data_IF_577913674379
#
_entry.id   IF_577913674379
#
_cell.length_a   1.000
_cell.length_b   1.000
_cell.length_c   1.000
_cell.angle_alpha   90.00
_cell.angle_beta   90.00
_cell.angle_gamma   90.00
#
_symmetry.space_group_name_H-M   'P 1'
#
loop_
_entity.id
_entity.type
_entity.pdbx_description
1 polymer ?
#
# COMPACT_ATOMS: atom_id res chain seq x y z
N UNK A 1 -10.41 -41.21 2.65
CA UNK A 1 -9.76 -41.39 4.47
C UNK A 1 -8.82 -39.81 3.79
N UNK A 2 -9.21 -38.87 4.55
CA UNK A 2 -8.86 -37.54 4.80
C UNK A 2 -7.51 -37.47 5.43
N UNK A 3 -6.00 -37.04 5.29
CA UNK A 3 -4.86 -36.81 5.63
C UNK A 3 -4.69 -35.76 6.16
N UNK A 4 -5.21 -35.23 7.41
CA UNK A 4 -4.72 -33.97 8.15
C UNK A 4 -3.34 -34.08 8.62
N UNK A 5 -2.13 -33.26 7.92
CA UNK A 5 -0.94 -32.86 8.65
C UNK A 5 -1.22 -31.48 10.04
N UNK A 6 -0.72 -32.20 10.88
CA UNK A 6 -0.74 -31.22 12.31
C UNK A 6 0.83 -30.44 12.32
N UNK A 7 0.83 -29.71 12.00
CA UNK A 7 2.01 -28.64 11.85
C UNK A 7 2.41 -28.72 14.14
N UNK A 8 3.91 -29.04 14.08
CA UNK A 8 4.38 -29.27 15.59
C UNK A 8 4.64 -28.05 15.68
N UNK A 9 4.50 -27.48 16.98
CA UNK A 9 5.16 -25.94 17.42
C UNK A 9 6.23 -26.73 18.13
N UNK A 10 7.27 -26.46 17.95
CA UNK A 10 8.65 -27.29 19.23
C UNK A 10 7.94 -25.71 20.79
N UNK A 11 7.77 -26.88 21.57
CA UNK A 11 7.65 -25.94 23.06
C UNK A 11 8.68 -26.54 23.62
N UNK A 12 9.44 -25.64 24.31
CA UNK A 12 10.92 -25.53 25.11
C UNK A 12 10.03 -25.74 26.48
N UNK A 13 9.83 -26.34 27.68
CA UNK A 13 9.92 -26.58 28.72
C UNK A 13 10.72 -25.58 29.90
N UNK A 14 11.16 -24.51 30.67
CA UNK A 14 12.48 -25.00 31.21
C UNK A 14 11.69 -25.16 33.27
N UNK A 15 12.12 -26.15 34.04
CA UNK A 15 11.54 -25.76 35.12
C UNK A 15 12.37 -25.36 35.83
N UNK A 16 11.96 -24.29 36.87
CA UNK A 16 12.20 -23.16 37.47
C UNK A 16 11.91 -23.68 39.30
N UNK A 17 12.68 -24.90 39.35
CA UNK A 17 12.75 -25.12 40.80
C UNK A 17 11.30 -25.97 41.35
N UNK A 18 11.58 -26.84 42.39
CA UNK A 18 10.50 -28.22 43.02
C UNK A 18 10.62 -27.47 44.46
N UNK A 19 9.81 -27.08 44.91
CA UNK A 19 9.22 -26.94 46.37
C UNK A 19 8.40 -27.96 46.64
N UNK A 20 8.37 -28.30 47.27
CA UNK A 20 7.80 -29.65 48.37
C UNK A 20 6.52 -29.77 48.61
N UNK A 21 5.61 -29.59 47.98
CA UNK A 21 4.03 -30.10 47.69
C UNK A 21 4.04 -30.09 46.61
N UNK A 22 3.48 -31.27 46.02
CA UNK A 22 3.35 -31.71 44.58
C UNK A 22 2.52 -31.21 43.78
N UNK A 23 2.17 -30.09 43.51
CA UNK A 23 1.44 -28.81 42.83
C UNK A 23 2.50 -28.21 41.59
N UNK A 24 2.80 -28.54 40.10
CA UNK A 24 3.43 -28.47 39.41
C UNK A 24 1.66 -26.94 39.29
N UNK A 25 2.59 -25.84 39.33
CA UNK A 25 1.97 -24.45 38.96
C UNK A 25 3.04 -24.14 37.46
N UNK A 26 1.97 -24.44 36.57
CA UNK A 26 2.53 -24.03 34.90
C UNK A 26 2.25 -22.57 34.62
N UNK A 27 3.21 -21.44 34.80
CA UNK A 27 3.12 -20.29 34.56
C UNK A 27 3.33 -20.21 32.84
N UNK A 28 2.24 -20.42 31.68
CA UNK A 28 2.41 -20.10 30.91
C UNK A 28 2.75 -18.34 30.56
N UNK A 29 4.35 -18.52 30.81
CA UNK A 29 4.74 -17.43 30.33
C UNK A 29 5.20 -17.19 28.05
N UNK A 30 4.06 -16.53 27.77
CA UNK A 30 4.49 -16.25 26.51
C UNK A 30 5.56 -15.41 26.26
N UNK A 31 7.03 -15.83 26.03
CA UNK A 31 8.14 -15.25 25.50
C UNK A 31 7.76 -14.34 24.05
N UNK A 32 7.21 -13.37 24.26
CA UNK A 32 6.88 -12.64 22.83
C UNK A 32 8.73 -12.16 22.27
N UNK A 33 9.37 -12.88 22.01
CA UNK A 33 10.57 -12.76 21.32
C UNK A 33 10.40 -12.18 20.15
N UNK A 34 10.97 -11.56 19.95
CA UNK A 34 11.24 -10.82 18.77
C UNK A 34 11.75 -11.78 17.14
N UNK A 35 10.72 -11.51 16.17
CA UNK A 35 10.20 -12.52 14.47
C UNK A 35 11.69 -12.55 14.20
N UNK A 36 12.76 -13.35 13.95
CA UNK A 36 13.67 -13.28 12.85
C UNK A 36 13.16 -13.54 11.57
N UNK A 37 13.53 -12.77 10.46
CA UNK A 37 13.55 -12.32 8.99
C UNK A 37 12.40 -13.37 8.52
N UNK A 38 10.90 -13.27 8.98
CA UNK A 38 9.94 -13.89 8.57
C UNK A 38 9.32 -13.92 7.62
N UNK A 39 8.87 -14.71 6.55
CA UNK A 39 8.19 -14.60 5.31
C UNK A 39 6.74 -14.36 6.19
N UNK A 40 5.96 -13.19 5.28
CA UNK A 40 4.62 -13.47 6.00
C UNK A 40 4.00 -14.27 6.32
N UNK A 41 3.20 -14.69 7.36
CA UNK A 41 2.38 -16.01 8.03
C UNK A 41 1.47 -16.12 6.85
N UNK A 42 0.74 -15.20 6.26
CA UNK A 42 -0.14 -15.06 5.64
C UNK A 42 0.01 -15.57 3.60
N UNK A 43 1.32 -15.55 3.50
CA UNK A 43 1.82 -15.76 2.68
C UNK A 43 2.15 -14.70 1.53
N UNK A 44 0.96 -13.01 2.13
CA UNK A 44 0.93 -12.18 1.30
C UNK A 44 2.21 -11.06 0.56
N UNK A 45 3.35 -11.01 1.69
CA UNK A 45 3.94 -10.23 1.33
C UNK A 45 5.54 -11.42 1.16
N UNK A 46 6.58 -11.11 0.29
CA UNK A 46 7.74 -11.31 0.12
C UNK A 46 8.30 -11.93 1.46
N UNK A 47 9.71 -12.67 1.31
CA UNK A 47 10.47 -12.80 2.83
C UNK A 47 10.98 -11.36 2.60
N UNK A 48 10.68 -10.51 3.59
CA UNK A 48 11.55 -9.28 4.49
C UNK A 48 10.94 -8.40 3.79
N UNK A 49 9.39 -8.30 3.39
CA UNK A 49 8.79 -7.48 3.32
C UNK A 49 7.29 -7.45 4.35
N UNK A 50 6.82 -6.51 4.59
CA UNK A 50 5.68 -5.93 6.27
C UNK A 50 4.86 -5.79 5.18
N UNK A 51 3.28 -5.87 5.23
CA UNK A 51 2.73 -5.64 4.91
C UNK A 51 1.85 -4.26 5.74
N UNK A 52 1.83 -3.42 4.82
CA UNK A 52 1.50 -2.09 4.87
C UNK A 52 -0.32 -2.04 4.63
N UNK A 53 -1.05 -1.63 5.99
CA UNK A 53 -2.54 -1.46 5.36
C UNK A 53 -2.86 -0.32 4.54
N UNK A 54 -3.93 -0.13 3.87
CA UNK A 54 -4.54 0.56 3.15
C UNK A 54 -4.95 1.67 4.36
N UNK A 55 -4.82 2.55 3.76
CA UNK A 55 -4.59 4.01 4.08
C UNK A 55 -5.20 5.22 3.05
N UNK A 56 -6.46 5.14 2.90
CA UNK A 56 -6.90 6.63 2.00
C UNK A 56 -6.57 7.54 2.75
N UNK A 57 -6.38 9.10 1.78
CA UNK A 57 -6.65 8.44 -0.03
C UNK A 57 -5.06 8.27 -0.58
N UNK A 58 -3.44 7.95 1.01
CA UNK A 58 -2.85 7.40 0.04
C UNK A 58 -2.82 6.30 -0.35
N UNK A 59 -3.11 5.48 -0.15
CA UNK A 59 -3.27 4.23 -0.93
C UNK A 59 -4.39 3.31 -0.58
N UNK A 60 -5.59 2.80 -1.70
CA UNK A 60 -6.49 3.10 -1.69
C UNK A 60 -6.66 1.03 -0.90
N UNK A 61 -5.67 0.17 -1.34
CA UNK A 61 -5.15 -1.33 -1.17
C UNK A 61 -4.06 -1.29 -0.12
N UNK A 62 -4.01 -2.43 0.17
CA UNK A 62 -2.72 -2.94 1.05
C UNK A 62 -1.46 -3.04 -0.10
N UNK A 63 -0.25 -2.82 0.50
CA UNK A 63 1.04 -3.21 -0.20
C UNK A 63 2.15 -3.91 0.66
N UNK A 64 3.31 -4.59 0.08
CA UNK A 64 4.33 -5.10 0.82
C UNK A 64 5.44 -3.68 0.79
N UNK A 65 5.82 -3.43 2.13
CA UNK A 65 7.10 -2.29 1.93
C UNK A 65 8.52 -3.51 2.64
N UNK A 66 9.35 -3.46 1.67
CA UNK A 66 10.83 -3.49 2.22
C UNK A 66 11.27 -3.85 3.43
N UNK A 67 11.26 -4.84 4.63
CA UNK A 67 11.63 -4.18 5.95
C UNK A 67 12.60 -3.77 6.02
N UNK A 68 13.79 -3.84 5.28
CA UNK A 68 14.95 -3.19 5.53
C UNK A 68 15.36 -2.25 4.50
N UNK A 69 15.94 -1.16 4.02
CA UNK A 69 16.67 -1.18 3.34
C UNK A 69 17.55 -1.67 2.38
N UNK A 70 17.20 -1.36 0.83
CA UNK A 70 17.97 -2.63 -0.06
C UNK A 70 18.81 -2.56 -0.06
N UNK A 71 19.95 -3.57 -0.12
CA UNK A 71 21.44 -3.67 -0.34
C UNK A 71 21.60 -4.12 -1.40
N UNK A 72 22.95 -4.41 -1.27
CA UNK A 72 23.34 -5.13 -3.00
C UNK A 72 23.90 -6.59 -2.35
N UNK A 73 22.33 -7.57 -3.00
CA UNK A 73 22.65 -9.13 -2.89
C UNK A 73 23.97 -9.63 -2.57
N UNK A 74 24.56 -9.92 -1.82
CA UNK A 74 25.63 -10.67 -1.70
C UNK A 74 27.25 -10.12 -1.22
N UNK A 75 26.78 -8.77 -0.95
CA UNK A 75 27.55 -7.57 -1.47
C UNK A 75 27.47 -6.65 0.31
N UNK A 76 28.30 -6.75 1.39
CA UNK A 76 27.94 -6.20 2.70
C UNK A 76 27.78 -4.56 2.95
N UNK A 77 28.62 -3.70 1.63
CA UNK A 77 29.19 -2.98 1.25
C UNK A 77 28.01 -2.64 0.20
N UNK A 78 26.74 -1.18 0.61
CA UNK A 78 26.41 -0.50 -0.73
C UNK A 78 26.86 0.29 -1.43
N UNK A 79 27.76 0.86 -0.68
CA UNK A 79 28.67 2.64 -1.05
C UNK A 79 29.50 1.64 -2.23
N UNK A 80 29.12 1.05 -3.01
CA UNK A 80 29.75 0.86 -4.34
C UNK A 80 29.27 1.38 -5.59
N UNK A 81 30.12 2.15 -6.57
CA UNK A 81 30.08 2.21 -8.01
C UNK A 81 28.73 1.72 -8.85
N UNK A 82 27.51 2.12 -8.99
CA UNK A 82 26.30 1.01 -9.71
C UNK A 82 27.39 0.68 -10.79
N UNK A 83 26.53 -0.99 -11.04
CA UNK A 83 26.69 -2.03 -11.76
C UNK A 83 25.01 -2.48 -12.01
N UNK A 84 24.69 -2.57 -13.40
CA UNK A 84 23.74 -3.37 -13.44
C UNK A 84 23.60 -4.71 -13.79
N UNK A 85 24.44 -5.16 -13.38
CA UNK A 85 24.82 -6.86 -12.97
C UNK A 85 24.35 -7.14 -11.72
N UNK A 86 24.03 -5.91 -10.43
CA UNK A 86 23.80 -5.87 -8.91
C UNK A 86 22.34 -5.96 -8.84
N UNK A 87 21.35 -6.78 -7.85
CA UNK A 87 20.67 -7.16 -7.76
C UNK A 87 19.90 -6.44 -6.17
N UNK A 88 19.52 -6.05 -6.10
CA UNK A 88 18.72 -5.33 -4.62
C UNK A 88 18.52 -6.45 -4.22
N UNK A 89 18.54 -6.36 -2.45
CA UNK A 89 17.93 -7.67 -1.86
C UNK A 89 17.67 -6.63 -0.11
N UNK A 90 16.18 -6.66 0.30
CA UNK A 90 16.07 -6.16 1.61
C UNK A 90 16.38 -7.39 2.81
N UNK A 91 17.61 -7.03 3.11
CA UNK A 91 18.12 -7.72 4.59
C UNK A 91 18.33 -6.91 5.54
N UNK A 92 18.72 -7.68 6.84
CA UNK A 92 19.21 -6.76 8.16
C UNK A 92 20.63 -6.46 7.89
N UNK A 93 21.28 -7.41 7.49
CA UNK A 93 23.51 -7.65 7.55
C UNK A 93 23.64 -6.64 6.37
N UNK A 94 24.66 -6.08 6.36
CA UNK A 94 25.35 -4.82 5.29
C UNK A 94 24.93 -3.55 5.23
N UNK A 95 25.30 -2.86 4.53
CA UNK A 95 24.87 -1.13 4.53
C UNK A 95 23.80 -0.80 3.40
N UNK A 96 23.15 -0.46 3.70
CA UNK A 96 21.83 0.34 2.22
C UNK A 96 23.05 0.59 1.37
N UNK A 97 22.24 0.23 0.30
CA UNK A 97 22.70 0.36 -1.48
C UNK A 97 22.10 1.66 -1.88
N UNK A 98 23.83 2.42 -1.46
CA UNK A 98 23.32 4.67 -1.99
C UNK A 98 24.35 4.91 -3.15
N UNK A 99 24.15 5.96 -3.35
CA UNK A 99 24.74 6.18 -4.77
C UNK A 99 24.25 5.90 -6.15
N UNK A 100 22.65 5.79 -6.07
CA UNK A 100 22.39 5.67 -7.42
C UNK A 100 21.42 6.55 -7.68
N UNK A 101 20.73 6.62 -9.48
CA UNK A 101 19.43 7.54 -9.43
C UNK A 101 18.34 6.88 -9.32
N UNK A 102 17.62 7.50 -9.62
CA UNK A 102 16.04 7.13 -9.31
C UNK A 102 15.55 6.27 -10.62
N UNK A 103 16.17 6.44 -11.71
CA UNK A 103 15.89 5.68 -12.89
C UNK A 103 16.84 3.98 -12.38
N UNK A 104 18.03 4.11 -11.73
CA UNK A 104 18.52 3.04 -11.34
C UNK A 104 17.23 2.00 -10.55
N UNK A 105 17.33 3.40 -9.28
CA UNK A 105 16.63 2.52 -8.49
C UNK A 105 15.23 1.86 -8.37
N UNK A 106 14.79 2.44 -9.74
CA UNK A 106 13.22 1.82 -10.29
C UNK A 106 13.64 0.76 -11.23
N UNK A 107 14.29 0.35 -11.87
CA UNK A 107 15.01 -0.56 -12.89
C UNK A 107 15.65 -1.72 -11.91
N UNK A 108 15.96 -1.34 -10.50
CA UNK A 108 16.33 -2.61 -9.51
C UNK A 108 15.26 -3.38 -9.16
N UNK A 109 14.38 -2.17 -8.20
CA UNK A 109 13.02 -2.62 -7.72
C UNK A 109 12.04 -3.29 -8.72
N UNK A 110 12.38 -3.08 -9.85
CA UNK A 110 11.54 -4.11 -11.18
C UNK A 110 12.30 -4.91 -11.66
N UNK A 111 13.36 -4.88 -11.80
CA UNK A 111 14.29 -6.25 -11.86
C UNK A 111 13.70 -7.54 -10.86
N UNK A 112 13.04 -7.58 -9.49
CA UNK A 112 12.99 -8.23 -8.43
C UNK A 112 11.48 -9.07 -9.19
N UNK A 113 10.78 -8.36 -10.10
CA UNK A 113 9.72 -9.40 -10.64
C UNK A 113 8.61 -8.47 -10.45
N UNK A 114 7.23 -9.28 -11.14
CA UNK A 114 6.39 -8.79 -10.98
C UNK A 114 5.22 -8.38 -10.26
N UNK A 115 4.97 -7.06 -10.45
CA UNK A 115 4.13 -6.24 -9.35
C UNK A 115 5.61 -5.17 -8.03
N UNK A 116 6.43 -5.41 -8.41
CA UNK A 116 7.56 -4.58 -7.68
C UNK A 116 8.00 -3.46 -8.11
N UNK A 117 7.95 -2.34 -7.60
CA UNK A 117 8.07 -0.87 -8.10
C UNK A 117 9.51 -0.36 -6.92
N UNK A 118 9.73 0.88 -7.09
CA UNK A 118 9.99 2.02 -6.56
C UNK A 118 8.93 3.19 -5.67
N UNK A 119 9.08 2.59 -4.31
CA UNK A 119 7.99 3.28 -3.52
C UNK A 119 7.73 5.14 -4.09
N UNK A 120 6.13 4.86 -4.28
CA UNK A 120 5.85 6.45 -4.76
C UNK A 120 5.50 7.53 -3.12
N UNK A 121 5.52 8.60 -3.90
CA UNK A 121 4.87 9.31 -2.34
C UNK A 121 3.54 9.53 -1.79
N UNK A 122 2.89 8.46 -2.58
CA UNK A 122 1.31 8.34 -2.06
C UNK A 122 1.53 7.03 -1.08
N UNK A 123 2.40 6.28 -1.62
CA UNK A 123 2.84 5.32 -0.78
C UNK A 123 3.58 5.40 0.46
N UNK A 124 4.62 6.22 0.53
CA UNK A 124 5.37 6.98 1.80
C UNK A 124 4.51 7.32 2.77
N UNK A 125 3.75 8.26 1.95
CA UNK A 125 2.27 8.99 3.04
C UNK A 125 1.71 7.90 3.52
N UNK A 126 0.99 6.85 2.50
CA UNK A 126 0.33 5.59 3.77
C UNK A 126 1.12 4.94 4.45
N UNK A 127 1.98 4.88 4.76
CA UNK A 127 3.10 4.28 5.62
C UNK A 127 3.22 5.20 7.02
N UNK A 128 3.99 6.50 6.43
CA UNK A 128 4.07 7.42 7.49
C UNK A 128 3.28 8.09 8.54
N UNK A 129 1.61 7.74 7.76
CA UNK A 129 0.27 7.65 8.43
C UNK A 129 -0.10 7.18 9.50
N UNK A 130 0.40 5.98 8.97
CA UNK A 130 0.43 4.31 9.42
C UNK A 130 1.00 4.44 10.61
N UNK A 131 2.44 4.71 10.20
CA UNK A 131 3.09 4.95 11.60
C UNK A 131 2.31 5.98 13.37
N UNK A 132 2.29 7.40 12.53
CA UNK A 132 1.77 8.27 13.05
C UNK A 132 0.60 8.03 13.90
N UNK A 133 -0.06 6.92 13.69
CA UNK A 133 -1.44 6.74 14.43
C UNK A 133 -0.88 5.89 15.43
N UNK A 134 0.07 4.78 15.14
CA UNK A 134 0.57 3.79 16.37
C UNK A 134 0.89 4.69 17.70
N UNK A 135 0.31 4.69 18.44
CA UNK A 135 0.85 5.18 20.23
C UNK A 135 1.82 4.63 20.31
N UNK A 136 2.77 3.42 20.02
CA UNK A 136 4.04 2.77 20.48
C UNK A 136 5.07 3.42 19.63
N UNK A 137 4.68 4.15 18.87
CA UNK A 137 6.07 4.90 18.43
C UNK A 137 6.20 6.21 19.20
N UNK A 138 5.56 6.39 19.79
CA UNK A 138 5.62 7.65 20.53
C UNK A 138 6.39 7.67 21.91
N UNK A 139 7.03 8.70 22.37
CA UNK A 139 7.40 8.89 23.82
C UNK A 139 6.76 8.69 25.04
N UNK A 140 5.69 9.06 24.75
CA UNK A 140 4.26 9.00 25.88
C UNK A 140 3.60 7.75 25.79
N UNK A 141 3.54 7.08 24.85
CA UNK A 141 2.70 6.00 24.62
C UNK A 141 1.20 6.18 24.52
N UNK A 142 1.34 7.73 23.40
CA UNK A 142 0.02 8.43 23.17
C UNK A 142 0.96 8.76 22.07
N UNK A 143 -0.48 9.13 20.84
CA UNK A 143 -0.33 9.69 19.67
C UNK A 143 0.00 11.35 20.21
N UNK A 144 0.92 12.36 19.20
CA UNK A 144 1.35 13.31 19.74
C UNK A 144 2.00 13.82 21.02
N UNK A 145 2.46 12.88 21.74
CA UNK A 145 3.08 12.89 23.35
C UNK A 145 3.82 14.36 23.11
N UNK A 146 4.82 14.77 23.71
CA UNK A 146 5.33 15.83 23.78
C UNK A 146 7.59 15.49 23.47
N UNK A 147 7.25 14.29 23.72
CA UNK A 147 8.88 13.63 23.09
C UNK A 147 9.04 13.23 22.39
N UNK A 148 7.86 13.36 21.38
CA UNK A 148 7.82 12.91 19.85
C UNK A 148 7.82 11.24 19.48
N UNK A 149 8.17 11.02 18.12
CA UNK A 149 8.29 10.13 17.64
C UNK A 149 9.54 9.39 17.59
N UNK A 150 10.12 8.12 17.68
CA UNK A 150 11.24 7.38 17.56
C UNK A 150 11.49 7.62 16.03
N UNK A 151 12.81 8.34 16.11
CA UNK A 151 13.73 8.15 14.71
C UNK A 151 15.02 7.72 14.62
N UNK A 152 14.91 6.89 14.06
CA UNK A 152 16.42 6.28 13.31
C UNK A 152 17.35 7.09 12.93
N UNK A 153 18.11 7.47 14.34
CA UNK A 153 19.11 8.37 14.15
C UNK A 153 20.55 8.28 13.95
N UNK A 154 21.55 8.51 13.03
CA UNK A 154 22.29 8.70 11.77
C UNK A 154 23.44 8.56 12.82
N UNK A 155 23.69 7.07 13.18
CA UNK A 155 25.68 7.30 13.58
C UNK A 155 26.20 6.06 12.29
N UNK A 156 27.33 6.91 11.12
CA UNK A 156 26.74 5.99 9.68
C UNK A 156 26.29 4.82 8.95
N UNK A 157 25.82 5.02 8.12
CA UNK A 157 25.28 3.94 7.24
C UNK A 157 25.44 2.51 7.67
N UNK A 158 24.48 2.38 8.57
CA UNK A 158 24.19 1.01 9.50
C UNK A 158 23.85 -0.15 9.46
N UNK A 159 24.21 -1.27 9.85
CA UNK A 159 23.76 -2.45 10.12
C UNK A 159 22.88 -2.15 10.54
N UNK A 160 21.27 -3.03 10.19
CA UNK A 160 20.21 -3.08 11.05
C UNK A 160 20.24 -4.53 11.88
N UNK A 161 19.53 -4.38 12.94
CA UNK A 161 19.81 -5.74 13.20
C UNK A 161 18.93 -6.86 13.11
N UNK A 162 19.22 -8.16 12.94
CA UNK A 162 18.41 -9.46 13.21
C UNK A 162 16.77 -9.69 13.46
N UNK A 163 17.26 -9.18 14.76
CA UNK A 163 16.13 -8.93 15.89
C UNK A 163 15.15 -7.87 16.09
N UNK A 164 13.85 -7.56 15.56
CA UNK A 164 13.33 -6.29 16.03
C UNK A 164 13.33 -5.81 17.68
N UNK A 165 14.02 -6.59 18.50
CA UNK A 165 13.77 -6.51 19.98
C UNK A 165 15.51 -5.68 19.96
N UNK A 166 16.49 -5.66 18.91
CA UNK A 166 17.50 -5.10 19.43
C UNK A 166 16.96 -3.58 18.67
N UNK A 167 16.13 -2.59 18.96
CA UNK A 167 15.71 -1.58 18.08
C UNK A 167 16.83 -0.52 18.14
N UNK A 168 18.02 -0.45 18.93
CA UNK A 168 18.86 0.45 19.00
C UNK A 168 20.21 -0.33 18.84
N UNK A 169 19.93 -1.11 18.24
CA UNK A 169 21.70 -1.64 17.53
C UNK A 169 22.52 -0.95 16.32
N UNK A 170 23.66 -0.43 16.60
CA UNK A 170 24.55 0.20 15.85
C UNK A 170 24.36 1.91 16.65
N UNK A 171 23.53 2.47 17.47
CA UNK A 171 23.42 3.21 18.02
C UNK A 171 24.02 3.97 19.13
N UNK A 172 24.77 3.25 20.15
CA UNK A 172 25.22 3.58 21.24
C UNK A 172 24.02 3.06 22.57
N UNK A 173 22.86 3.45 22.03
CA UNK A 173 21.69 3.31 23.16
C UNK A 173 21.12 2.12 23.14
N UNK A 174 20.57 1.99 23.92
CA UNK A 174 19.90 0.93 24.66
C UNK A 174 18.11 0.94 24.73
N UNK A 175 17.97 0.24 24.03
CA UNK A 175 16.67 0.21 23.51
C UNK A 175 15.71 -1.43 23.27
N UNK A 176 14.37 -2.14 23.46
CA UNK A 176 14.25 -2.59 22.84
C UNK A 176 12.61 -2.74 22.27
N UNK A 177 11.60 -3.50 22.10
CA UNK A 177 10.29 -2.96 22.11
C UNK A 177 9.54 -2.73 22.92
N UNK A 178 9.71 -2.82 24.31
CA UNK A 178 9.31 -2.14 25.74
C UNK A 178 9.96 -1.26 25.99
N UNK A 179 11.09 -0.71 25.56
CA UNK A 179 11.86 0.23 25.97
C UNK A 179 11.88 1.49 25.87
N UNK A 180 11.28 2.66 25.16
CA UNK A 180 11.01 3.76 24.19
C UNK A 180 12.23 4.52 24.62
N UNK A 181 13.17 4.48 23.36
CA UNK A 181 14.17 5.46 22.81
C UNK A 181 13.90 6.48 22.07
N UNK A 182 13.99 7.67 21.80
CA UNK A 182 14.30 8.52 20.76
C UNK A 182 15.42 8.02 19.60
N UNK A 183 16.15 7.31 19.41
CA UNK A 183 17.20 6.78 18.80
C UNK A 183 16.50 4.94 18.29
N UNK A 184 15.36 4.41 18.64
CA UNK A 184 14.88 3.64 17.84
C UNK A 184 14.65 3.01 16.74
N UNK A 185 15.73 2.32 15.96
CA UNK A 185 15.97 2.16 14.44
C UNK A 185 14.46 1.17 13.69
N UNK A 186 13.66 0.95 14.59
CA UNK A 186 12.39 0.58 14.35
C UNK A 186 10.48 1.36 14.57
N UNK A 187 9.49 1.30 13.33
CA UNK A 187 8.68 1.72 13.56
C UNK A 187 7.72 0.75 13.04
N UNK A 188 7.12 0.63 14.32
CA UNK A 188 5.84 -0.18 14.16
C UNK A 188 4.22 0.46 13.16
N UNK A 189 4.05 -0.27 12.25
CA UNK A 189 2.40 -0.53 11.75
C UNK A 189 1.57 -0.72 12.68
N UNK A 190 0.65 -0.46 12.20
CA UNK A 190 -0.94 -0.55 13.20
C UNK A 190 -1.18 -2.44 12.90
N UNK A 191 -0.68 -2.83 12.22
CA UNK A 191 -0.93 -4.05 11.98
C UNK A 191 0.06 -5.09 13.05
N UNK A 192 0.89 -4.61 13.98
CA UNK A 192 2.01 -4.69 14.81
C UNK A 192 3.49 -5.14 14.05
N UNK A 193 3.17 -5.21 12.80
CA UNK A 193 4.89 -5.69 11.73
C UNK A 193 5.90 -4.13 12.26
N UNK A 194 7.05 -4.46 11.75
CA UNK A 194 7.82 -3.33 12.08
C UNK A 194 8.57 -3.10 11.13
N UNK A 195 8.77 -2.01 10.32
CA UNK A 195 9.87 -1.73 9.35
C UNK A 195 11.52 -0.66 10.34
N UNK A 196 12.62 -1.24 9.79
CA UNK A 196 13.83 -0.69 10.29
C UNK A 196 14.04 0.54 9.27
N UNK A 197 14.43 1.34 9.86
CA UNK A 197 15.22 3.06 9.43
C UNK A 197 14.34 3.74 8.86
N UNK A 198 13.24 3.53 8.08
CA UNK A 198 12.38 4.12 7.50
C UNK A 198 12.03 5.98 7.76
N UNK A 199 12.56 6.47 9.06
CA UNK A 199 12.81 7.79 9.66
C UNK A 199 13.88 8.61 9.41
N UNK A 200 15.09 7.38 9.20
CA UNK A 200 16.39 7.86 8.92
C UNK A 200 17.44 6.51 9.19
N UNK A 201 18.86 6.61 8.57
CA UNK A 201 19.95 6.07 8.47
C UNK A 201 20.40 6.23 7.14
N UNK A 202 19.71 6.32 5.94
CA UNK A 202 19.83 6.85 4.61
C UNK A 202 18.55 7.78 3.96
N UNK A 203 18.20 8.64 3.37
CA UNK A 203 17.53 9.18 3.08
C UNK A 203 17.03 8.40 1.25
N UNK A 204 15.51 8.64 1.35
CA UNK A 204 15.01 7.74 0.46
C UNK A 204 14.39 8.32 -1.02
N UNK A 205 15.55 7.59 -1.99
CA UNK A 205 14.67 8.21 -3.54
C UNK A 205 13.21 7.71 -3.62
N UNK A 206 12.03 8.35 -3.57
CA UNK A 206 10.82 7.95 -4.15
C UNK A 206 10.50 7.69 -5.54
N UNK A 207 9.41 7.05 -6.27
CA UNK A 207 8.74 7.19 -7.51
C UNK A 207 8.03 8.52 -7.37
N UNK A 208 8.53 9.72 -8.51
CA UNK A 208 7.84 10.55 -8.85
C UNK A 208 8.57 11.92 -8.47
N UNK A 209 8.23 12.93 -8.64
CA UNK A 209 9.10 14.41 -8.61
C UNK A 209 7.73 15.35 -7.56
N UNK A 210 8.29 16.39 -7.14
CA UNK A 210 7.88 17.29 -6.21
C UNK A 210 6.47 18.22 -6.92
N UNK A 211 6.74 18.22 -8.49
CA UNK A 211 5.99 19.09 -9.32
C UNK A 211 4.13 17.99 -10.00
N UNK A 212 4.26 16.78 -10.04
CA UNK A 212 3.21 15.91 -10.22
C UNK A 212 2.75 15.05 -9.60
N UNK A 213 3.29 15.15 -8.29
CA UNK A 213 3.04 14.25 -7.03
C UNK A 213 1.56 14.85 -6.58
N UNK A 214 0.68 13.87 -6.59
CA UNK A 214 0.04 14.81 -5.56
C UNK A 214 -0.42 15.32 -3.86
N UNK A 215 -0.95 16.53 -4.34
CA UNK A 215 -1.27 17.09 -2.76
C UNK A 215 -2.27 16.97 -2.10
N UNK A 216 -2.05 15.79 -0.93
CA UNK A 216 -3.49 15.64 0.08
C UNK A 216 -3.16 16.86 1.50
N UNK A 217 -4.50 17.70 0.85
CA UNK A 217 -4.24 18.89 1.87
C UNK A 217 -5.18 18.75 3.29
N UNK A 218 -3.90 18.15 4.54
CA UNK A 218 -4.81 17.86 6.16
C UNK A 218 -4.76 19.72 6.30
N UNK A 219 -5.67 20.09 6.73
CA UNK A 219 -5.44 21.33 7.18
C UNK A 219 -4.70 21.28 8.79
N UNK A 220 -3.81 21.14 8.87
CA UNK A 220 -2.79 21.66 10.37
C UNK A 220 -1.24 22.12 9.81
N UNK A 221 -0.61 23.19 10.47
CA UNK A 221 0.62 23.71 10.42
C UNK A 221 1.92 23.11 11.38
N UNK A 222 1.72 21.92 11.44
CA UNK A 222 2.60 21.34 12.89
C UNK A 222 4.14 21.90 13.04
N UNK A 223 4.51 22.26 11.62
CA UNK A 223 6.07 22.12 11.32
C UNK A 223 6.71 23.53 11.02
N UNK A 224 7.05 24.56 12.01
CA UNK A 224 7.74 25.75 11.91
C UNK A 224 8.51 25.73 10.27
N UNK A 225 9.16 24.56 10.27
CA UNK A 225 10.55 24.30 9.29
C UNK A 225 10.49 24.17 8.14
N UNK A 226 8.98 23.43 7.45
CA UNK A 226 8.88 23.35 6.35
C UNK A 226 8.82 24.83 5.21
N UNK A 227 9.23 24.95 4.64
CA UNK A 227 9.54 26.27 3.58
C UNK A 227 8.22 26.18 2.40
N UNK A 228 7.18 27.16 3.24
CA UNK A 228 6.10 27.29 2.49
C UNK A 228 4.72 26.40 2.38
N UNK A 229 3.74 27.31 2.49
CA UNK A 229 2.35 26.42 3.18
C UNK A 229 2.05 25.35 1.83
N UNK A 230 2.71 24.86 0.48
CA UNK A 230 2.56 23.95 -0.02
C UNK A 230 3.36 22.50 0.88
N UNK A 231 4.56 22.95 0.94
CA UNK A 231 5.05 21.58 1.36
C UNK A 231 4.56 20.94 2.93
N UNK A 232 3.72 22.07 3.47
CA UNK A 232 3.37 21.87 5.07
C UNK A 232 2.22 20.99 4.40
N UNK A 233 1.53 21.52 3.66
CA UNK A 233 0.01 20.87 3.65
C UNK A 233 0.13 19.46 2.62
N UNK A 234 1.29 19.36 1.54
CA UNK A 234 1.28 17.92 0.89
C UNK A 234 2.30 17.17 1.68
N UNK A 235 3.09 17.58 2.34
CA UNK A 235 3.94 16.50 2.82
C UNK A 235 4.38 16.22 4.84
N UNK A 236 3.33 17.52 5.34
CA UNK A 236 3.73 17.36 7.02
C UNK A 236 2.90 15.91 7.76
N UNK A 237 3.08 16.06 8.97
CA UNK A 237 1.98 15.24 9.59
C UNK A 237 0.12 15.65 9.50
N UNK A 238 -0.78 14.65 9.93
CA UNK A 238 -2.04 14.75 9.98
C UNK A 238 -2.70 15.81 11.44
N UNK A 239 -1.77 15.58 12.27
CA UNK A 239 -2.18 15.83 13.61
C UNK A 239 -0.96 17.37 14.17
N UNK A 240 -2.04 18.15 14.78
CA UNK A 240 -1.19 19.93 15.32
C UNK A 240 -0.52 19.38 16.20
N UNK A 241 0.89 19.27 15.76
CA UNK A 241 2.13 19.29 16.52
C UNK A 241 3.04 20.46 16.98
N UNK A 242 2.09 21.28 17.46
CA UNK A 242 2.78 23.00 18.17
C UNK A 242 3.87 22.78 18.86
N UNK A 243 3.69 21.92 20.07
CA UNK A 243 4.72 21.55 21.17
C UNK A 243 6.04 21.04 20.38
N UNK A 244 6.20 20.09 19.46
CA UNK A 244 7.37 19.56 18.36
C UNK A 244 8.68 20.26 17.44
N UNK A 245 8.35 21.97 17.59
CA UNK A 245 8.32 22.75 17.08
C UNK A 245 10.21 23.38 17.00
N UNK A 246 10.65 22.92 18.15
CA UNK A 246 12.02 22.66 18.13
C UNK A 246 13.00 21.57 17.88
N UNK A 247 13.96 21.81 17.85
CA UNK A 247 15.19 21.02 17.28
C UNK A 247 14.50 19.50 18.45
N UNK A 248 14.71 18.22 17.94
CA UNK A 248 14.61 17.92 16.93
C UNK A 248 13.15 17.65 16.34
N UNK A 249 12.51 18.30 16.13
CA UNK A 249 11.41 17.82 15.47
C UNK A 249 10.50 17.17 16.48
N UNK A 250 10.84 16.34 17.65
CA UNK A 250 10.12 15.11 18.17
C UNK A 250 10.18 13.85 17.16
N UNK A 251 11.12 13.74 16.14
CA UNK A 251 11.34 12.56 15.16
C UNK A 251 10.19 12.97 14.36
N UNK A 252 9.48 14.40 13.62
CA UNK A 252 8.69 14.67 12.82
C UNK A 252 9.34 14.46 11.96
N UNK A 253 10.69 15.65 11.57
CA UNK A 253 11.57 15.99 10.64
C UNK A 253 11.01 17.20 10.33
N UNK A 254 11.94 17.52 8.99
CA UNK A 254 12.26 18.67 8.41
C UNK A 254 11.59 18.97 6.80
N UNK A 255 11.97 20.12 6.32
CA UNK A 255 11.41 20.30 4.65
C UNK A 255 11.85 21.07 4.33
N UNK A 256 12.89 21.03 2.80
CA UNK A 256 13.72 21.62 2.23
C UNK A 256 13.53 21.93 1.11
N UNK A 257 13.03 23.18 0.36
CA UNK A 257 12.82 23.25 -1.03
C UNK A 257 13.22 24.14 -1.37
N UNK A 258 13.73 23.75 -2.94
CA UNK A 258 14.04 24.96 -3.86
C UNK A 258 12.86 24.77 -5.34
N UNK A 259 12.95 25.86 -6.19
CA UNK A 259 11.57 26.15 -7.03
C UNK A 259 11.98 25.66 -8.11
N UNK A 260 13.04 24.79 -8.53
CA UNK A 260 13.12 24.44 -9.77
C UNK A 260 12.92 22.92 -10.24
N UNK A 261 13.55 22.32 -10.16
CA UNK A 261 14.10 20.92 -10.29
C UNK A 261 13.85 19.63 -9.48
N UNK A 262 13.15 20.01 -8.39
CA UNK A 262 13.85 18.86 -7.34
C UNK A 262 13.24 17.41 -7.76
N UNK A 263 14.42 15.87 -7.30
CA UNK A 263 13.60 15.32 -6.76
C UNK A 263 12.70 14.27 -5.52
N UNK A 264 12.25 14.08 -5.14
CA UNK A 264 11.32 14.04 -3.56
C UNK A 264 12.31 12.59 -3.26
N UNK A 265 12.76 13.68 -2.33
CA UNK A 265 13.70 12.24 -0.92
C UNK A 265 13.19 12.89 0.09
N UNK A 266 13.15 11.25 0.66
CA UNK A 266 12.70 11.61 2.25
C UNK A 266 12.78 10.64 3.49
N UNK A 267 12.96 10.76 4.34
CA UNK A 267 13.64 10.34 5.66
C UNK A 267 14.84 11.06 5.60
N UNK A 268 15.66 10.34 6.91
CA UNK A 268 16.67 11.15 6.93
C UNK A 268 17.83 10.83 6.59
N UNK A 269 19.00 11.47 6.24
CA UNK A 269 20.17 11.32 6.09
C UNK A 269 21.29 11.90 6.87
N UNK A 270 22.51 11.05 7.21
CA UNK A 270 23.71 11.78 7.70
C UNK A 270 23.68 13.19 7.45
N UNK A 271 24.38 13.95 8.50
CA UNK A 271 24.46 15.27 8.45
C UNK A 271 26.18 15.12 8.99
N UNK A 272 26.86 15.82 8.09
CA UNK A 272 28.23 16.09 8.34
C UNK A 272 28.67 17.11 9.39
N UNK A 273 29.03 16.81 10.31
CA UNK A 273 29.97 16.98 11.69
C UNK A 273 29.01 18.16 12.35
N UNK A 274 28.05 18.32 12.35
CA UNK A 274 27.33 19.70 12.93
C UNK A 274 25.91 18.99 13.87
N UNK A 275 25.90 19.32 15.36
CA UNK A 275 25.21 18.64 16.40
C UNK A 275 23.60 19.31 16.14
N UNK A 276 23.58 19.74 14.55
CA UNK A 276 22.43 20.35 14.39
C UNK A 276 21.81 20.24 12.91
N UNK A 277 22.73 19.12 12.41
CA UNK A 277 21.55 19.15 10.84
C UNK A 277 20.44 17.65 11.20
N UNK A 278 19.74 17.84 11.70
CA UNK A 278 18.80 16.67 12.31
C UNK A 278 17.06 16.65 11.57
N UNK A 279 17.28 16.05 9.64
CA UNK A 279 16.75 15.66 9.54
C UNK A 279 16.33 15.00 9.23
N UNK A 280 16.55 13.99 10.23
CA UNK A 280 15.77 12.78 10.45
C UNK A 280 14.65 12.82 11.10
N UNK A 281 13.64 12.39 10.61
CA UNK A 281 11.98 12.12 10.78
C UNK A 281 11.24 11.61 9.40
N UNK A 282 10.07 11.17 10.03
CA UNK A 282 9.04 10.10 9.22
C UNK A 282 8.58 10.79 7.85
N UNK A 283 8.40 12.51 7.99
CA UNK A 283 8.12 13.53 7.39
C UNK A 283 9.19 14.38 6.79
N UNK A 284 10.19 13.93 7.12
CA UNK A 284 11.42 14.89 6.56
C UNK A 284 11.39 15.01 4.78
N UNK A 285 11.51 16.08 4.06
CA UNK A 285 11.36 15.85 2.87
C UNK A 285 12.31 16.84 2.11
N UNK A 286 13.32 16.55 1.20
CA UNK A 286 14.22 17.39 0.55
C UNK A 286 13.83 16.90 -1.46
N UNK A 287 13.52 18.48 -1.30
CA UNK A 287 13.52 18.62 -2.58
C UNK A 287 14.75 19.66 -3.39
N UNK A 288 15.93 20.03 -2.68
CA UNK A 288 16.84 20.25 -2.88
C UNK A 288 17.95 20.12 -3.64
N UNK A 289 17.52 18.93 -4.00
CA UNK A 289 18.91 17.94 -4.56
C UNK A 289 18.65 17.60 -5.63
N UNK A 290 19.66 17.40 -6.70
CA UNK A 290 19.66 17.44 -8.20
C UNK A 290 20.75 16.10 -8.60
N UNK A 291 20.07 15.50 -8.89
CA UNK A 291 20.70 14.01 -9.10
C UNK A 291 20.88 13.87 -10.98
N UNK A 292 21.29 13.80 -11.30
CA UNK A 292 22.40 13.85 -12.62
C UNK A 292 23.66 12.82 -12.21
N UNK A 293 23.87 12.91 -10.90
CA UNK A 293 24.94 12.72 -10.00
C UNK A 293 24.55 11.69 -8.63
N UNK A 294 25.10 10.61 -8.62
CA UNK A 294 24.98 9.97 -7.34
C UNK A 294 25.07 10.63 -5.68
N UNK A 295 24.10 10.04 -4.95
CA UNK A 295 24.36 10.85 -3.83
C UNK A 295 24.75 9.54 -2.56
N UNK A 296 25.70 9.38 -1.79
CA UNK A 296 26.12 8.40 -1.15
C UNK A 296 25.67 8.19 0.56
N UNK A 297 24.74 9.64 0.69
CA UNK A 297 23.46 9.44 2.11
C UNK A 297 22.21 9.05 1.29
N UNK A 298 21.91 8.62 0.25
CA UNK A 298 20.65 8.67 -0.37
C UNK A 298 20.93 6.91 -0.62
N UNK A 299 19.08 6.04 -0.54
CA UNK A 299 19.10 5.13 -0.74
C UNK A 299 18.01 4.78 -0.75
N UNK A 300 17.24 3.44 -1.27
CA UNK A 300 15.97 3.35 -1.76
C UNK A 300 15.42 2.33 -1.13
N UNK A 301 13.96 1.89 -1.08
CA UNK A 301 12.78 1.09 -0.85
C UNK A 301 12.35 0.39 -1.95
N UNK A 302 12.08 -0.85 -2.29
CA UNK A 302 10.99 -1.21 -2.95
C UNK A 302 9.83 -1.74 -2.41
N UNK A 303 8.99 -1.63 -3.17
CA UNK A 303 7.44 -1.94 -2.59
C UNK A 303 7.23 -3.01 -3.64
N UNK A 304 6.00 -3.85 -3.02
CA UNK A 304 5.56 -4.88 -3.80
C UNK A 304 3.89 -5.00 -4.01
N UNK A 305 3.05 -5.22 -4.72
CA UNK A 305 1.35 -4.96 -4.81
C UNK A 305 1.48 -6.70 -4.35
N UNK A 306 1.55 -7.97 -4.11
CA UNK A 306 1.39 -9.28 -3.95
C UNK A 306 0.22 -9.28 -4.86
N UNK A 307 0.23 -9.49 -6.00
CA UNK A 307 -0.66 -9.93 -7.52
C UNK A 307 -1.82 -9.18 -6.57
N UNK A 308 -1.93 -7.85 -6.54
CA UNK A 308 -3.12 -6.64 -7.44
C UNK A 308 -2.12 -5.96 -8.92
N UNK A 309 -1.97 -7.20 -9.54
CA UNK A 309 -1.16 -6.68 -11.02
C UNK A 309 -2.41 -5.38 -11.02
N UNK A 310 -2.40 -4.39 -11.16
CA UNK A 310 -3.09 -2.79 -11.66
C UNK A 310 -4.23 -3.43 -12.20
N UNK A 311 -5.36 -3.03 -11.20
CA UNK A 311 -7.05 -3.61 -11.55
C UNK A 311 -7.03 -3.08 -13.10
N UNK A 312 -7.56 -3.99 -13.67
CA UNK A 312 -7.65 -3.69 -15.03
C UNK A 312 -9.65 -3.31 -14.99
N UNK A 313 -9.73 -2.21 -15.73
CA UNK A 313 -11.64 -2.13 -15.96
C UNK A 313 -11.80 -1.92 -17.58
N UNK A 314 -12.66 -2.01 -17.52
CA UNK A 314 -13.53 -1.04 -19.37
C UNK A 314 -13.53 -0.10 -18.94
N UNK A 315 -13.74 0.59 -18.24
CA UNK A 315 -13.74 2.68 -17.75
C UNK A 315 -13.41 2.86 -16.82
N UNK A 316 -12.97 3.99 -16.94
CA UNK A 316 -11.85 5.22 -16.65
C UNK A 316 -12.81 5.68 -15.48
N UNK A 317 -12.48 6.24 -14.37
CA UNK A 317 -12.88 7.28 -13.50
C UNK A 317 -14.09 8.44 -14.35
N UNK A 318 -13.45 8.43 -15.30
CA UNK A 318 -14.14 9.59 -16.24
C UNK A 318 -15.59 9.72 -17.35
N UNK A 319 -15.03 8.13 -17.61
CA UNK A 319 -16.12 7.39 -18.10
C UNK A 319 -17.45 7.68 -17.04
N UNK A 320 -18.80 8.70 -17.22
CA UNK A 320 -20.00 8.77 -16.77
C UNK A 320 -21.15 8.72 -17.61
N UNK A 321 -22.53 8.19 -17.28
CA UNK A 321 -23.45 8.59 -17.93
C UNK A 321 -24.11 9.39 -18.38
N UNK A 322 -24.13 9.81 -19.70
CA UNK A 322 -25.11 10.59 -19.64
C UNK A 322 -26.50 11.24 -19.12
N UNK A 323 -26.95 9.62 -18.91
CA UNK A 323 -28.55 9.54 -17.78
C UNK A 323 -28.17 8.49 -16.92
N UNK A 324 -27.44 9.84 -15.76
CA UNK A 324 -27.39 9.04 -14.27
C UNK A 324 -28.26 8.15 -13.54
N UNK A 325 -29.44 8.51 -14.01
CA UNK A 325 -30.96 7.89 -13.23
C UNK A 325 -31.90 7.92 -14.37
N UNK A 326 -32.53 6.85 -14.82
CA UNK A 326 -33.43 6.72 -15.48
C UNK A 326 -34.23 5.33 -14.46
N UNK A 327 -35.78 5.52 -14.37
CA UNK A 327 -36.52 4.68 -13.92
C UNK A 327 -37.68 3.97 -14.56
N UNK A 328 -37.63 2.45 -14.67
CA UNK A 328 -38.63 1.31 -15.01
C UNK A 328 -39.26 0.80 -14.04
N UNK A 329 -39.20 1.41 -12.95
CA UNK A 329 -40.20 0.41 -11.88
C UNK A 329 -40.41 -0.65 -11.96
N UNK A 330 -39.81 -1.71 -12.85
CA UNK A 330 -39.56 -3.15 -12.48
C UNK A 330 -38.49 -3.35 -12.24
N UNK A 331 -37.89 -4.46 -11.24
CA UNK A 331 -36.36 -5.26 -11.12
C UNK A 331 -35.58 -5.07 -12.65
N UNK A 332 -34.69 -5.00 -12.78
CA UNK A 332 -33.64 -5.26 -14.25
C UNK A 332 -32.46 -5.49 -13.53
N UNK A 333 -32.35 -6.65 -14.53
CA UNK A 333 -30.49 -7.20 -14.19
C UNK A 333 -29.48 -6.81 -15.70
N UNK A 334 -28.87 -6.01 -14.87
CA UNK A 334 -28.08 -4.78 -15.91
C UNK A 334 -26.68 -5.15 -16.26
N UNK A 335 -25.68 -5.50 -17.54
CA UNK A 335 -24.48 -5.99 -17.45
C UNK A 335 -23.64 -5.39 -18.73
N UNK A 336 -22.85 -5.63 -19.09
CA UNK A 336 -21.67 -6.08 -20.20
C UNK A 336 -21.19 -7.21 -20.43
N UNK A 337 -21.16 -7.47 -21.70
CA UNK A 337 -20.07 -8.58 -22.27
C UNK A 337 -19.00 -7.50 -22.39
N UNK A 338 -18.24 -8.73 -22.20
CA UNK A 338 -16.57 -8.42 -21.80
C UNK A 338 -15.65 -9.26 -22.22
N UNK A 339 -14.14 -9.21 -22.89
CA UNK A 339 -13.16 -10.38 -22.66
C UNK A 339 -11.82 -9.33 -21.75
N UNK A 340 -10.57 -10.56 -21.68
CA UNK A 340 -9.72 -10.03 -21.33
C UNK A 340 -8.71 -10.32 -22.07
N UNK A 341 -7.80 -9.72 -22.34
CA UNK A 341 -6.62 -9.86 -24.11
C UNK A 341 -5.63 -11.04 -23.06
N UNK A 342 -5.36 -11.40 -21.83
CA UNK A 342 -4.69 -12.14 -20.99
C UNK A 342 -5.60 -12.87 -19.74
N UNK A 343 -5.16 -14.16 -19.74
CA UNK A 343 -5.47 -14.91 -18.21
C UNK A 343 -5.28 -13.95 -17.56
N UNK A 344 -6.59 -14.15 -16.49
CA UNK A 344 -6.28 -13.55 -15.16
C UNK A 344 -7.57 -14.09 -14.17
N UNK A 345 -7.84 -12.87 -13.10
CA UNK A 345 -8.93 -12.84 -12.41
C UNK A 345 -10.07 -12.23 -12.11
N UNK A 346 -11.09 -12.43 -11.97
CA UNK A 346 -12.77 -11.04 -11.81
C UNK A 346 -12.53 -11.19 -9.94
N UNK A 347 -12.18 -10.00 -9.43
CA UNK A 347 -12.25 -9.62 -8.12
C UNK A 347 -13.55 -9.23 -7.06
N UNK A 348 -14.30 -8.32 -8.63
CA UNK A 348 -15.19 -7.78 -8.38
C UNK A 348 -16.34 -7.55 -9.60
N UNK A 349 -17.19 -7.03 -9.22
CA UNK A 349 -18.18 -6.02 -10.56
C UNK A 349 -18.36 -4.72 -9.96
N UNK A 350 -17.72 -3.49 -11.10
CA UNK A 350 -18.43 -1.95 -10.79
C UNK A 350 -19.19 -2.00 -11.39
N UNK A 351 -20.36 -0.78 -11.02
CA UNK A 351 -21.34 -0.22 -11.96
C UNK A 351 -21.73 1.10 -11.32
N UNK A 352 -22.00 1.87 -12.25
CA UNK A 352 -22.71 3.51 -11.67
C UNK A 352 -23.78 3.29 -11.58
N UNK A 353 -23.87 4.10 -9.98
CA UNK A 353 -25.75 4.40 -9.47
C UNK A 353 -25.79 5.58 -8.89
N UNK A 354 -26.73 6.46 -9.82
CA UNK A 354 -27.37 7.52 -9.72
C UNK A 354 -28.64 7.52 -8.17
N UNK A 355 -28.91 6.52 -7.78
CA UNK A 355 -30.07 6.62 -7.31
C UNK A 355 -30.01 5.33 -6.00
N UNK A 356 -30.50 5.64 -5.01
CA UNK A 356 -31.19 4.26 -3.88
C UNK A 356 -32.21 3.44 -3.86
N UNK A 357 -31.64 2.17 -4.17
CA UNK A 357 -31.89 1.30 -4.22
C UNK A 357 -33.11 0.28 -2.91
N UNK A 358 -34.11 0.26 -2.89
CA UNK A 358 -34.57 -0.53 -2.01
C UNK A 358 -34.53 -2.13 -1.88
N UNK A 359 -33.51 -2.36 -0.68
CA UNK A 359 -33.00 -3.58 -0.74
C UNK A 359 -31.55 -4.04 -1.67
N UNK A 360 -30.98 -2.83 -1.80
CA UNK A 360 -29.27 -2.81 -2.20
C UNK A 360 -29.37 -3.68 -3.50
N UNK A 361 -28.25 -4.37 -3.64
CA UNK A 361 -27.75 -4.74 -5.18
C UNK A 361 -27.26 -5.61 -5.28
N UNK A 362 -27.24 -6.96 -5.84
CA UNK A 362 -26.15 -8.27 -5.92
C UNK A 362 -25.74 -8.26 -7.77
N UNK A 363 -24.57 -8.17 -7.57
CA UNK A 363 -23.86 -8.65 -8.76
C UNK A 363 -23.32 -9.75 -9.11
N UNK A 364 -23.50 -9.96 -9.94
CA UNK A 364 -23.00 -11.58 -11.13
C UNK A 364 -22.42 -11.69 -12.12
N UNK A 365 -21.35 -12.83 -12.03
CA UNK A 365 -20.65 -12.78 -12.89
C UNK A 365 -21.13 -14.03 -13.93
N UNK A 366 -21.39 -14.03 -15.16
CA UNK A 366 -21.58 -15.17 -15.89
C UNK A 366 -20.64 -15.77 -17.50
N UNK A 367 -20.94 -17.16 -17.19
CA UNK A 367 -20.15 -17.52 -18.74
C UNK A 367 -21.30 -17.04 -20.17
N UNK A 368 -20.92 -16.69 -21.32
CA UNK A 368 -21.60 -16.10 -22.20
C UNK A 368 -23.22 -17.07 -22.57
N UNK A 369 -22.43 -18.42 -22.15
CA UNK A 369 -23.97 -19.34 -22.36
C UNK A 369 -24.77 -19.19 -21.13
N UNK A 370 -24.86 -18.01 -20.28
CA UNK A 370 -25.51 -17.76 -19.11
C UNK A 370 -25.61 -18.58 -18.14
N UNK A 371 -24.49 -19.36 -17.94
CA UNK A 371 -24.28 -20.29 -16.07
C UNK A 371 -23.81 -19.44 -15.07
N UNK A 372 -24.40 -18.78 -13.94
CA UNK A 372 -23.55 -18.16 -13.30
C UNK A 372 -22.44 -18.68 -12.76
N UNK A 373 -21.34 -18.14 -12.96
CA UNK A 373 -19.87 -18.53 -12.02
C UNK A 373 -19.79 -18.04 -10.37
N UNK A 374 -20.34 -16.48 -9.89
CA UNK A 374 -20.46 -16.09 -8.74
C UNK A 374 -21.07 -15.02 -8.42
N UNK A 375 -21.65 -14.87 -7.53
CA UNK A 375 -22.40 -13.81 -7.41
C UNK A 375 -22.10 -12.70 -5.89
N UNK A 376 -22.44 -11.80 -5.33
CA UNK A 376 -22.07 -11.03 -4.09
C UNK A 376 -23.12 -9.34 -4.06
N UNK A 377 -23.72 -9.57 -2.71
CA UNK A 377 -24.27 -8.66 -2.80
C UNK A 377 -23.36 -7.44 -2.30
N UNK A 378 -23.64 -6.26 -2.44
CA UNK A 378 -22.82 -5.22 -2.29
C UNK A 378 -23.19 -3.94 -0.67
N UNK A 379 -23.09 -3.34 -0.32
CA UNK A 379 -23.31 -2.32 0.82
C UNK A 379 -23.17 -1.37 -0.58
N UNK A 380 -24.60 -0.33 -0.08
CA UNK A 380 -24.89 1.32 -0.36
C UNK A 380 -24.09 2.04 -0.03
N UNK A 381 -23.18 2.60 -1.22
CA UNK A 381 -22.23 3.30 -0.79
C UNK A 381 -22.53 4.89 -0.93
N UNK A 382 -21.82 6.26 -1.46
CA UNK A 382 -22.12 6.95 -1.93
C UNK A 382 -22.88 7.40 -3.27
N UNK A 383 -23.49 8.53 -3.31
CA UNK A 383 -24.40 8.49 -4.43
C UNK A 383 -24.23 10.09 -5.19
N UNK A 384 -24.33 10.55 -6.27
CA UNK A 384 -24.27 9.34 -7.90
C UNK A 384 -22.34 8.90 -7.62
N UNK A 385 -22.06 7.71 -7.85
CA UNK A 385 -21.02 7.34 -8.04
C UNK A 385 -20.65 6.12 -8.41
N UNK A 386 -20.10 5.87 -8.70
CA UNK A 386 -19.28 4.23 -9.18
C UNK A 386 -19.24 3.25 -7.75
N UNK A 387 -19.87 2.17 -7.82
CA UNK A 387 -20.14 1.24 -6.76
C UNK A 387 -19.23 0.41 -7.49
N UNK A 388 -17.99 -0.21 -6.02
CA UNK A 388 -17.54 -1.65 -6.35
C UNK A 388 -17.91 -2.73 -5.01
N UNK A 389 -18.69 -4.16 -5.76
CA UNK A 389 -18.76 -5.04 -5.04
C UNK A 389 -17.86 -6.31 -5.10
N UNK A 390 -17.07 -6.71 -4.18
CA UNK A 390 -16.11 -8.06 -4.74
C UNK A 390 -16.81 -9.22 -4.30
N UNK A 391 -16.41 -10.56 -5.04
CA UNK A 391 -16.55 -11.30 -4.53
C UNK A 391 -15.81 -12.01 -3.18
N UNK A 392 -16.40 -13.11 -2.50
CA UNK A 392 -15.48 -13.92 -1.66
C UNK A 392 -14.38 -14.42 -1.92
N UNK A 393 -13.73 -14.43 -3.14
CA UNK A 393 -12.79 -15.42 -3.83
C UNK A 393 -13.15 -14.97 -5.51
N UNK A 394 -11.64 -14.49 -5.46
CA UNK A 394 -11.51 -13.77 -7.26
C UNK A 394 -11.98 -15.33 -8.44
N UNK A 395 -12.67 -14.59 -9.09
CA UNK A 395 -12.69 -15.83 -10.31
C UNK A 395 -11.80 -15.89 -11.28
N UNK A 396 -11.12 -17.01 -11.94
CA UNK A 396 -10.52 -17.16 -12.99
C UNK A 396 -10.99 -17.41 -13.90
N UNK A 397 -10.52 -16.23 -14.98
CA UNK A 397 -10.98 -16.13 -16.89
C UNK A 397 -9.80 -16.28 -17.41
N UNK A 398 -10.08 -17.21 -18.93
CA UNK A 398 -9.29 -17.38 -19.66
C UNK A 398 -9.20 -16.05 -20.99
N UNK A 399 -7.87 -15.92 -21.39
CA UNK A 399 -7.90 -14.88 -22.45
C UNK A 399 -8.91 -14.92 -23.79
N UNK A 400 -9.43 -13.87 -24.26
CA UNK A 400 -10.16 -14.09 -25.31
C UNK A 400 -11.34 -14.49 -25.11
N UNK A 401 -11.90 -14.87 -23.89
CA UNK A 401 -13.07 -15.61 -23.67
C UNK A 401 -14.22 -14.57 -23.33
N UNK A 402 -15.61 -14.32 -23.81
CA UNK A 402 -16.53 -13.43 -23.31
C UNK A 402 -17.23 -14.50 -22.27
N UNK A 403 -17.25 -13.30 -21.19
CA UNK A 403 -18.10 -13.33 -19.56
C UNK A 403 -19.28 -11.79 -19.99
N UNK A 404 -20.03 -12.20 -19.29
CA UNK A 404 -20.45 -11.44 -18.94
C UNK A 404 -20.74 -11.43 -17.46
N UNK A 405 -20.74 -9.63 -16.88
CA UNK A 405 -20.96 -8.94 -15.86
C UNK A 405 -21.76 -8.32 -15.59
N UNK A 406 -22.45 -8.32 -14.87
CA UNK A 406 -24.30 -7.57 -13.87
C UNK A 406 -24.18 -7.27 -12.84
N UNK A 407 -25.18 -6.41 -12.64
CA UNK A 407 -25.74 -6.24 -11.54
C UNK A 407 -27.27 -5.59 -11.65
N UNK A 408 -28.07 -6.68 -10.36
CA UNK A 408 -29.51 -6.06 -10.30
C UNK A 408 -30.06 -5.12 -9.20
N UNK A 409 -30.53 -4.45 -10.16
CA UNK A 409 -31.23 -2.98 -9.30
C UNK A 409 -33.07 -3.47 -9.46
N UNK A 410 -33.35 -4.22 -7.98
CA UNK A 410 -34.39 -4.51 -7.52
C UNK A 410 -35.98 -3.66 -7.57
N UNK A 411 -35.45 -2.02 -7.10
CA UNK A 411 -36.42 -0.84 -8.09
C UNK A 411 -36.39 -0.53 -9.36
N UNK A 412 -35.35 -0.79 -10.46
CA UNK A 412 -35.57 -0.49 -12.01
C UNK A 412 -34.87 0.92 -12.21
N UNK A 413 -33.97 1.44 -10.70
CA UNK A 413 -32.95 2.63 -11.56
C UNK A 413 -31.77 2.19 -11.46
N UNK A 414 -31.58 3.18 -13.39
CA UNK A 414 -29.96 2.52 -13.61
C UNK A 414 -29.31 3.99 -14.43
N UNK A 415 -28.38 3.58 -14.37
CA UNK A 415 -27.52 4.52 -15.32
C UNK A 415 -27.35 4.13 -16.69
N UNK A 416 -27.22 4.66 -17.82
CA UNK A 416 -27.63 4.17 -19.22
C UNK A 416 -26.58 5.64 -19.92
N UNK A 417 -25.97 5.55 -20.79
CA UNK A 417 -25.88 6.46 -22.01
C UNK A 417 -26.49 5.34 -23.45
N UNK A 418 -27.08 5.64 -24.29
CA UNK A 418 -27.55 5.28 -25.51
C UNK A 418 -26.58 5.18 -26.59
N UNK A 419 -26.92 4.40 -27.27
CA UNK A 419 -25.71 3.66 -28.79
C UNK A 419 -24.37 3.91 -27.95
N UNK A 420 -23.72 3.91 -26.78
CA UNK A 420 -22.36 3.93 -26.07
C UNK A 420 -21.40 3.01 -26.50
N UNK A 421 -21.68 1.77 -26.97
CA UNK A 421 -21.26 0.60 -27.36
C UNK A 421 -21.12 -0.08 -29.02
N UNK A 422 -21.56 1.15 -29.68
CA UNK A 422 -21.07 0.76 -30.68
C UNK A 422 -20.40 0.69 -31.81
N UNK A 423 -18.84 0.83 -30.65
CA UNK A 423 -17.62 -0.08 -30.35
C UNK A 423 -17.04 -0.22 -29.64
N UNK A 424 -16.11 -1.29 -28.66
CA UNK A 424 -15.31 -1.87 -28.28
C UNK A 424 -15.31 -0.90 -27.31
N UNK A 425 -14.94 -0.56 -25.50
CA UNK A 425 -13.81 0.32 -25.09
C UNK A 425 -13.23 -0.59 -24.61
N UNK A 426 -12.29 -0.14 -24.29
CA UNK A 426 -11.14 -0.76 -23.84
C UNK A 426 -10.45 -0.15 -23.17
N UNK A 427 -10.49 -0.29 -21.42
CA UNK A 427 -9.39 0.44 -20.47
C UNK A 427 -8.50 -0.16 -20.47
N UNK A 428 -7.48 0.43 -19.33
CA UNK A 428 -6.19 0.22 -19.16
C UNK A 428 -5.78 -1.48 -18.71
N UNK A 429 -5.02 -1.96 -19.01
CA UNK A 429 -4.65 -3.60 -18.49
C UNK A 429 -5.24 -4.54 -19.27
N UNK A 430 -6.03 -4.65 -20.50
CA UNK A 430 -6.40 -5.38 -21.42
C UNK A 430 -7.87 -5.86 -21.09
N UNK A 431 -8.77 -4.83 -20.26
CA UNK A 431 -10.42 -5.04 -20.54
C UNK A 431 -10.84 -4.52 -21.27
N UNK A 432 -11.24 -5.07 -22.14
CA UNK A 432 -12.39 -4.81 -23.12
C UNK A 432 -13.99 -5.01 -23.03
N UNK A 433 -15.02 -4.06 -23.32
CA UNK A 433 -15.76 -4.47 -23.39
C UNK A 433 -16.04 -5.27 -25.55
N UNK A 434 -17.58 -5.93 -25.60
CA UNK A 434 -18.04 -6.16 -27.06
C UNK A 434 -18.58 -4.90 -27.73
N UNK A 435 -18.69 -4.87 -28.74
CA UNK A 435 -19.66 -3.87 -29.41
C UNK A 435 -20.87 -4.89 -29.52
N UNK A 436 -21.54 -3.87 -29.31
CA UNK A 436 -22.60 -4.15 -28.85
C UNK A 436 -23.59 -4.66 -27.55
N UNK A 437 -22.19 -4.82 -26.65
CA UNK A 437 -22.12 -5.80 -25.46
C UNK A 437 -23.01 -5.28 -23.99
N UNK A 438 -23.90 -4.20 -24.69
CA UNK A 438 -24.88 -3.54 -23.20
C UNK A 438 -26.07 -4.26 -23.61
N UNK A 439 -26.09 -5.13 -22.09
CA UNK A 439 -27.02 -6.24 -22.08
C UNK A 439 -27.99 -6.09 -20.90
N UNK A 440 -29.56 -6.19 -21.07
CA UNK A 440 -30.36 -6.30 -19.77
C UNK A 440 -31.13 -7.45 -19.81
N UNK A 441 -31.93 -7.67 -18.72
CA UNK A 441 -33.25 -8.92 -18.89
C UNK A 441 -34.05 -8.40 -17.17
N UNK A 442 -35.38 -8.63 -17.90
CA UNK A 442 -36.26 -7.95 -16.96
C UNK A 442 -36.17 -9.27 -15.93
N UNK A 443 -36.41 -8.78 -14.13
CA UNK A 443 -35.85 -9.48 -13.12
C UNK A 443 -34.70 -9.85 -13.13
N UNK A 444 -34.16 -10.62 -12.36
CA UNK A 444 -32.92 -10.82 -11.70
C UNK A 444 -32.81 -12.20 -13.16
N UNK A 445 -31.43 -12.04 -13.66
CA UNK A 445 -30.89 -13.62 -13.95
C UNK A 445 -30.29 -13.09 -14.73
N UNK A 446 -29.78 -14.17 -15.58
CA UNK A 446 -29.09 -14.00 -17.52
C UNK A 446 -29.09 -12.97 -17.76
N UNK A 447 -28.62 -11.55 -17.96
CA UNK A 447 -29.06 -10.64 -19.19
C UNK A 447 -28.36 -10.84 -20.39
N UNK A 448 -29.43 -11.04 -21.54
CA UNK A 448 -29.97 -11.35 -22.76
C UNK A 448 -30.06 -11.14 -23.85
N UNK A 449 -30.82 -9.87 -23.13
CA UNK A 449 -31.68 -8.58 -24.06
C UNK A 449 -30.97 -8.08 -24.67
N UNK A 450 -31.11 -6.82 -25.63
CA UNK A 450 -30.02 -5.81 -26.34
C UNK A 450 -31.11 -4.46 -26.55
N UNK A 451 -30.98 -3.72 -26.34
CA UNK A 451 -31.62 -2.69 -26.94
C UNK A 451 -30.87 -1.11 -27.24
N UNK A 452 -30.72 -0.81 -28.34
CA UNK A 452 -29.54 0.08 -29.10
C UNK A 452 -28.36 0.48 -28.73
N UNK A 453 -27.26 -0.60 -28.33
CA UNK A 453 -26.37 -0.90 -27.85
C UNK A 453 -25.91 0.02 -27.15
N UNK A 454 -26.74 0.30 -25.62
CA UNK A 454 -26.34 0.93 -24.70
C UNK A 454 -24.79 0.91 -23.86
N UNK A 455 -24.72 1.25 -22.77
CA UNK A 455 -23.37 1.08 -21.77
C UNK A 455 -24.67 1.24 -20.60
N UNK A 456 -24.94 0.46 -19.94
CA UNK A 456 -25.60 0.30 -18.32
C UNK A 456 -24.48 0.26 -17.62
N UNK A 457 -23.32 1.22 -17.95
CA UNK A 457 -21.79 1.53 -17.09
C UNK A 457 -21.92 0.07 -15.94
N UNK A 458 -21.90 -0.71 -16.60
CA UNK A 458 -21.10 -2.33 -15.80
C UNK A 458 -19.71 -2.42 -15.88
N UNK A 459 -18.96 -2.60 -14.96
CA UNK A 459 -17.39 -3.02 -15.11
C UNK A 459 -17.09 -3.92 -14.73
N UNK A 460 -15.81 -4.17 -14.90
CA UNK A 460 -15.19 -5.65 -13.81
C UNK A 460 -13.88 -5.17 -13.14
N UNK A 461 -13.82 -5.95 -12.33
CA UNK A 461 -12.18 -5.07 -11.30
C UNK A 461 -11.29 -6.89 -11.37
N UNK A 462 -10.49 -6.23 -12.57
CA UNK A 462 -9.95 -7.50 -13.22
C UNK A 462 -8.34 -7.49 -12.97
N UNK A 463 -7.91 -9.05 -12.61
CA UNK A 463 -5.91 -8.87 -12.45
C UNK A 463 -5.30 -9.81 -13.38
N UNK A 464 -4.61 -9.46 -13.91
CA UNK A 464 -4.35 -10.22 -14.96
C UNK A 464 -2.81 -11.37 -14.57
N UNK A 465 -2.87 -12.55 -14.94
CA UNK A 465 -1.68 -13.78 -14.34
C UNK A 465 -0.68 -13.42 -14.16
#
# INVERSE_FOLDING_TARGET
MKRIKILLAVLSLTVNSCTGDGVIRSSLSSSSEAQEDIADPTGYCPRNFVRVPANPPFAAHDFCLSKYEMKIRGNDNGDQPYDANFVAESRSGGTPWVGVTQAEAQAECRALGAGYDLMSNTQWQAVARNIEQVAWNWSGAAVGSAGGLSRSIGMTAGTAAARDAQACAGTGQTCDLSTWNSHRRVQRLSNGQYVWDLAGNVAEILRGDWFTDPVFAPQDTALSQFSGARMKMSFGPQGNYAALNAEPFGGLGDGLGAASNGLLVRGGAWGSGNPGAYNAGLFSVNTNVSFVTPNNSVGFRCIRHPTNAPEGRIFTAENIPEVPVAADFQGLELGVQFQADVNGKIHGVRFYRGATQPGGYTVSLWTAGGILIDSAAGPEGTLPDWQEVRFATPVSINANTTYVASYFATGGEYAYTFSALTTEFKGPYGVKSLAGGGVFNVGAGFPNSVFGTPSYYVDVIFVAD
#
